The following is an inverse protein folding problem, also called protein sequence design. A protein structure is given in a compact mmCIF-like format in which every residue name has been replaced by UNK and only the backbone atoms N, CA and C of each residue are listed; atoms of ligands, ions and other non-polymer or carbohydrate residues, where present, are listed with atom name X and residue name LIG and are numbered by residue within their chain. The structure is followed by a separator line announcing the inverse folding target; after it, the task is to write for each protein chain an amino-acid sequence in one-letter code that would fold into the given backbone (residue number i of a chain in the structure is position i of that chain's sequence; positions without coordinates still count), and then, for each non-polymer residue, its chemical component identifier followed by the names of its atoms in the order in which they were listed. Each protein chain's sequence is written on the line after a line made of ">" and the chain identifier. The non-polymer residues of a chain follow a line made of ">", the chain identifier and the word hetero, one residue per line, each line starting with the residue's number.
data_IF_643718402515
#
_entry.id   IF_643718402515
#
_cell.length_a   1.000
_cell.length_b   1.000
_cell.length_c   1.000
_cell.angle_alpha   90.00
_cell.angle_beta   90.00
_cell.angle_gamma   90.00
#
_symmetry.space_group_name_H-M   'P 1'
#
loop_
_entity.id
_entity.type
_entity.pdbx_description
1 polymer ?
#
# COMPACT_ATOMS: atom_id res chain seq x y z
N UNK A 1 -52.95 16.32 10.59
CA UNK A 1 -51.50 16.00 11.45
C UNK A 1 -52.23 14.65 12.26
N UNK A 2 -51.68 13.72 11.39
CA UNK A 2 -51.29 12.25 12.70
C UNK A 2 -50.32 12.77 13.61
N UNK A 3 -50.35 12.85 15.16
CA UNK A 3 -49.81 13.34 16.63
C UNK A 3 -49.15 11.77 16.71
N UNK A 4 -48.13 11.14 16.31
CA UNK A 4 -47.55 9.93 17.33
C UNK A 4 -47.38 9.83 18.57
N UNK A 5 -48.08 9.54 19.64
CA UNK A 5 -47.15 10.02 20.77
C UNK A 5 -46.26 9.03 21.14
N UNK A 6 -44.93 9.12 21.70
CA UNK A 6 -43.81 8.27 21.87
C UNK A 6 -43.84 8.69 23.09
N UNK A 7 -43.73 7.62 24.02
CA UNK A 7 -43.44 7.18 25.03
C UNK A 7 -42.04 6.83 25.16
N UNK A 8 -41.35 7.62 25.93
CA UNK A 8 -39.72 7.38 26.64
C UNK A 8 -39.74 6.84 28.04
N UNK A 9 -39.09 5.57 29.02
CA UNK A 9 -39.74 5.49 30.59
C UNK A 9 -37.66 5.78 30.54
N UNK A 10 -37.45 6.96 31.08
CA UNK A 10 -35.79 7.00 31.26
C UNK A 10 -35.47 6.72 32.68
N UNK A 11 -36.59 6.18 33.42
CA UNK A 11 -35.86 5.67 34.55
C UNK A 11 -37.65 4.68 35.16
N UNK A 12 -37.28 3.91 35.80
CA UNK A 12 -38.19 3.12 36.59
C UNK A 12 -39.14 3.90 37.70
N UNK A 13 -40.93 3.78 37.29
CA UNK A 13 -42.19 5.02 38.26
C UNK A 13 -42.60 6.20 37.15
N UNK A 14 -41.10 6.69 36.10
CA UNK A 14 -41.45 7.82 35.30
C UNK A 14 -41.38 7.59 33.93
N UNK A 15 -42.23 8.04 33.38
CA UNK A 15 -42.99 8.09 31.94
C UNK A 15 -42.93 9.34 31.05
N UNK A 16 -41.69 9.85 29.84
CA UNK A 16 -42.43 11.25 29.45
C UNK A 16 -42.91 11.30 28.12
N UNK A 17 -44.07 11.82 27.55
CA UNK A 17 -44.68 11.43 26.66
C UNK A 17 -44.01 13.13 25.84
N UNK A 18 -44.22 12.68 24.91
CA UNK A 18 -43.52 13.86 23.56
C UNK A 18 -44.59 13.36 22.60
N UNK A 19 -45.23 14.52 22.15
CA UNK A 19 -45.90 14.61 19.98
C UNK A 19 -45.04 15.15 19.23
N UNK A 20 -44.34 14.03 18.58
CA UNK A 20 -43.56 14.44 17.24
C UNK A 20 -45.21 15.29 16.16
N UNK A 21 -45.05 16.08 16.00
CA UNK A 21 -46.08 16.29 14.62
C UNK A 21 -45.41 16.02 13.00
N UNK A 22 -45.46 14.64 13.13
CA UNK A 22 -45.56 14.06 11.53
C UNK A 22 -46.15 14.50 10.46
N UNK A 23 -45.69 15.19 9.57
CA UNK A 23 -46.52 16.02 8.38
C UNK A 23 -46.19 15.35 7.42
N UNK A 24 -47.33 14.86 7.15
CA UNK A 24 -47.80 13.66 5.88
C UNK A 24 -47.50 15.31 4.16
N UNK A 25 -47.73 16.02 4.69
CA UNK A 25 -47.50 16.98 3.71
C UNK A 25 -46.21 17.54 2.88
N UNK A 26 -45.35 17.28 4.46
CA UNK A 26 -44.39 18.16 4.26
C UNK A 26 -43.79 17.09 3.19
N UNK A 27 -42.73 17.43 1.75
CA UNK A 27 -42.01 16.70 1.11
C UNK A 27 -40.76 15.88 2.31
N UNK A 28 -40.25 14.87 2.30
CA UNK A 28 -39.33 14.04 3.15
C UNK A 28 -38.40 14.23 1.81
N UNK A 29 -37.76 15.72 1.79
CA UNK A 29 -36.53 16.08 1.18
C UNK A 29 -35.67 15.65 1.38
N UNK A 30 -34.74 14.15 0.55
CA UNK A 30 -33.43 14.09 0.94
C UNK A 30 -32.75 14.76 -0.72
N UNK A 31 -31.90 15.92 0.38
CA UNK A 31 -30.90 16.49 -0.39
C UNK A 31 -29.95 15.33 -0.76
N UNK A 32 -29.94 15.37 -2.50
CA UNK A 32 -28.71 14.41 -2.87
C UNK A 32 -27.89 15.59 -3.94
N UNK A 33 -26.77 15.43 -3.72
CA UNK A 33 -25.53 16.27 -4.25
C UNK A 33 -26.40 15.88 -5.72
N UNK A 34 -26.23 17.03 -7.14
CA UNK A 34 -25.97 16.66 -8.28
C UNK A 34 -24.41 16.90 -8.53
N UNK A 35 -24.64 15.53 -8.74
CA UNK A 35 -22.35 14.75 -8.49
C UNK A 35 -21.65 15.64 -9.33
N UNK A 36 -20.31 15.98 -8.58
CA UNK A 36 -19.34 15.81 -9.05
C UNK A 36 -19.06 14.55 -8.28
N UNK A 37 -17.89 14.16 -9.46
CA UNK A 37 -17.20 13.07 -9.04
C UNK A 37 -15.79 13.23 -8.50
N UNK A 38 -15.36 13.08 -7.16
CA UNK A 38 -14.13 13.29 -7.34
C UNK A 38 -13.78 12.09 -8.01
N UNK A 39 -12.36 12.38 -8.68
CA UNK A 39 -12.01 11.18 -9.50
C UNK A 39 -10.60 10.90 -8.54
N UNK A 40 -9.99 10.04 -7.90
CA UNK A 40 -9.00 8.93 -7.01
C UNK A 40 -8.12 8.84 -8.34
N UNK A 41 -6.92 9.40 -9.50
CA UNK A 41 -6.51 8.65 -10.22
C UNK A 41 -5.07 8.21 -9.04
N UNK A 42 -5.41 7.07 -8.93
CA UNK A 42 -4.20 5.75 -8.62
C UNK A 42 -3.67 5.44 -10.06
N UNK A 43 -2.36 5.88 -9.76
CA UNK A 43 -1.04 5.37 -10.99
C UNK A 43 -1.11 4.34 -10.84
N UNK A 44 -2.16 3.44 -10.98
CA UNK A 44 -2.02 2.03 -11.07
C UNK A 44 -2.27 1.71 -12.69
N UNK A 45 -1.20 1.32 -13.17
CA UNK A 45 -1.17 0.70 -14.71
C UNK A 45 -2.02 -0.58 -14.53
N UNK A 46 -3.20 -0.19 -14.73
CA UNK A 46 -4.95 -1.48 -15.15
C UNK A 46 -4.89 -1.68 -13.73
N UNK A 47 -6.54 -1.41 -12.93
CA UNK A 47 -7.37 -1.97 -11.83
C UNK A 47 -7.92 -1.69 -11.13
N UNK A 48 -9.14 -1.50 -12.01
CA UNK A 48 -10.08 -0.37 -11.25
C UNK A 48 -11.24 -0.90 -9.96
N UNK A 49 -10.81 -0.11 -9.30
CA UNK A 49 -10.99 -0.27 -7.85
C UNK A 49 -12.47 0.98 -7.55
N UNK A 50 -13.74 -0.05 -7.96
CA UNK A 50 -14.84 0.09 -6.78
C UNK A 50 -14.64 0.28 -5.57
N UNK A 51 -15.25 1.48 -4.63
CA UNK A 51 -14.50 1.63 -2.93
C UNK A 51 -16.11 1.53 -2.50
N UNK A 52 -15.58 0.09 -2.11
CA UNK A 52 -16.97 -0.40 -1.09
C UNK A 52 -16.10 -0.07 0.23
N UNK A 53 -16.95 1.15 1.19
CA UNK A 53 -16.44 1.49 2.67
C UNK A 53 -16.60 -0.01 3.54
N UNK A 54 -15.06 -0.20 3.53
CA UNK A 54 -14.79 -1.47 4.52
C UNK A 54 -13.42 -1.35 4.29
N UNK A 55 -12.60 -0.68 5.46
CA UNK A 55 -11.07 -0.53 5.51
C UNK A 55 -11.27 -1.79 6.25
N UNK A 56 -10.25 -2.99 6.15
CA UNK A 56 -9.80 -4.00 7.18
C UNK A 56 -8.60 -3.92 7.07
N UNK A 57 -8.19 -3.37 8.25
CA UNK A 57 -6.68 -2.93 8.69
C UNK A 57 -5.81 -4.22 9.07
N UNK A 58 -5.31 -4.78 7.57
CA UNK A 58 -3.84 -5.83 7.82
C UNK A 58 -3.05 -4.77 8.13
N UNK A 59 -2.06 -5.56 9.14
CA UNK A 59 -0.76 -4.86 9.72
C UNK A 59 -0.08 -4.52 9.13
N UNK A 60 0.28 -5.35 7.16
CA UNK A 60 1.07 -4.78 6.45
C UNK A 60 0.78 -3.71 5.48
N UNK A 61 -0.32 -2.82 5.84
CA UNK A 61 -0.58 -2.06 4.84
C UNK A 61 0.17 -0.25 5.72
N UNK A 62 1.23 -0.01 5.22
CA UNK A 62 1.73 0.76 5.67
C UNK A 62 0.91 2.57 5.20
N UNK A 63 0.60 3.54 6.01
CA UNK A 63 0.11 4.25 5.61
C UNK A 63 1.07 5.71 4.99
N UNK A 64 0.99 5.81 3.93
CA UNK A 64 2.05 6.64 3.30
C UNK A 64 0.75 8.41 3.26
N UNK A 65 0.21 9.26 3.12
CA UNK A 65 -0.20 10.29 2.91
C UNK A 65 -1.67 10.20 3.15
N UNK A 66 -2.32 11.33 4.02
CA UNK A 66 -3.46 11.87 4.16
C UNK A 66 -3.81 13.03 3.18
N UNK A 67 -5.12 12.92 2.46
CA UNK A 67 -5.27 14.05 1.42
C UNK A 67 -6.96 14.24 2.04
N UNK A 68 -7.10 15.89 2.74
CA UNK A 68 -8.41 16.19 3.21
C UNK A 68 -8.69 17.00 2.23
N UNK A 69 -10.27 16.96 2.01
CA UNK A 69 -10.82 17.48 1.57
C UNK A 69 -11.76 17.76 2.17
N UNK A 70 -12.02 19.46 1.89
CA UNK A 70 -12.92 20.20 3.05
C UNK A 70 -14.43 20.25 2.98
N UNK A 71 -15.21 19.97 3.71
CA UNK A 71 -16.86 20.29 3.17
C UNK A 71 -17.41 19.09 2.33
N UNK A 72 -16.23 18.16 1.67
CA UNK A 72 -16.86 17.13 1.40
C UNK A 72 -17.36 15.18 1.37
N UNK A 73 -17.46 15.71 2.85
CA UNK A 73 -18.43 14.93 3.61
C UNK A 73 -19.36 14.49 3.60
N UNK A 74 -20.51 13.91 4.78
CA UNK A 74 -22.12 13.82 4.94
C UNK A 74 -22.38 14.97 4.68
N UNK A 75 -23.49 15.71 4.09
CA UNK A 75 -23.77 16.64 4.29
C UNK A 75 -24.69 16.30 5.44
N UNK A 76 -24.93 17.51 6.41
CA UNK A 76 -25.58 17.79 7.38
C UNK A 76 -27.03 19.02 7.33
N UNK A 77 -28.22 18.85 7.59
CA UNK A 77 -29.36 20.06 7.88
C UNK A 77 -28.43 20.74 8.53
N UNK A 78 -28.84 21.90 8.21
CA UNK A 78 -28.47 23.65 9.07
C UNK A 78 -26.73 23.36 9.88
N UNK A 79 -26.01 22.75 8.61
CA UNK A 79 -24.87 22.42 8.99
C UNK A 79 -23.69 23.07 8.12
N UNK A 80 -22.44 23.11 8.29
CA UNK A 80 -21.48 22.42 7.24
C UNK A 80 -21.36 21.39 6.69
N UNK A 81 -21.39 20.82 5.94
CA UNK A 81 -20.77 19.33 5.62
C UNK A 81 -19.45 18.90 6.25
N UNK A 82 -19.54 17.71 7.04
CA UNK A 82 -18.01 17.07 7.22
C UNK A 82 -16.89 17.08 5.95
N UNK A 83 -15.97 16.46 6.37
CA UNK A 83 -14.57 16.34 5.92
C UNK A 83 -14.78 14.70 5.07
N UNK A 84 -14.13 15.00 3.92
CA UNK A 84 -13.47 13.55 3.66
C UNK A 84 -12.16 12.97 3.28
N UNK A 85 -11.63 12.43 4.52
CA UNK A 85 -10.12 12.35 4.47
C UNK A 85 -9.87 10.87 3.88
N UNK A 86 -8.96 11.41 2.41
CA UNK A 86 -8.16 9.37 1.93
C UNK A 86 -7.08 9.69 2.62
N UNK A 87 -6.70 8.02 3.35
CA UNK A 87 -5.51 7.75 3.77
C UNK A 87 -5.26 6.44 2.30
N UNK A 88 -3.85 7.03 2.05
CA UNK A 88 -3.34 6.23 1.09
C UNK A 88 -2.68 5.01 1.74
N UNK A 89 -3.01 3.95 1.39
CA UNK A 89 -2.07 2.95 2.06
C UNK A 89 -1.11 2.15 0.76
N UNK A 90 -0.17 1.45 1.53
CA UNK A 90 0.67 0.44 0.01
C UNK A 90 0.21 -0.90 0.59
N UNK A 91 -0.35 -1.56 -0.27
CA UNK A 91 -0.68 -2.66 -0.67
C UNK A 91 0.71 -3.80 -0.96
N UNK A 92 1.18 -4.96 -0.39
CA UNK A 92 2.27 -5.60 -0.10
C UNK A 92 2.27 -5.84 -1.96
N UNK A 93 3.50 -5.90 -2.52
CA UNK A 93 4.00 -6.34 -3.63
C UNK A 93 4.86 -7.83 -3.73
N UNK A 94 4.74 -8.93 -4.02
CA UNK A 94 5.62 -10.05 -4.21
C UNK A 94 7.03 -10.01 -4.60
N UNK A 95 7.50 -9.04 -5.04
CA UNK A 95 8.56 -8.59 -5.25
C UNK A 95 9.54 -7.45 -4.59
N UNK A 96 8.49 -6.56 -4.23
CA UNK A 96 9.66 -5.27 -4.27
C UNK A 96 8.40 -4.87 -2.47
N UNK A 97 9.25 -4.28 -1.52
CA UNK A 97 9.04 -3.74 -0.50
C UNK A 97 9.22 -2.09 -0.50
N UNK A 98 8.69 -1.31 -0.31
CA UNK A 98 8.42 0.20 -0.40
C UNK A 98 8.41 0.44 1.12
N UNK A 99 9.89 1.22 1.39
CA UNK A 99 10.34 2.20 2.20
C UNK A 99 10.60 3.26 2.39
N UNK A 100 10.05 4.28 2.79
CA UNK A 100 9.40 5.60 2.82
C UNK A 100 9.85 5.92 0.89
N UNK A 101 10.86 6.39 -0.08
CA UNK A 101 11.29 6.82 -1.23
C UNK A 101 12.14 5.82 -1.86
N UNK A 102 12.45 4.45 -1.23
CA UNK A 102 13.42 3.62 -1.68
C UNK A 102 12.62 2.29 -1.38
N UNK A 103 13.23 1.41 -2.86
CA UNK A 103 12.26 -0.12 -3.14
C UNK A 103 13.35 -0.93 -2.22
N UNK A 104 12.98 -2.02 -1.77
CA UNK A 104 13.57 -2.88 -1.49
C UNK A 104 13.34 -4.53 -2.01
N UNK A 105 14.08 -5.33 -2.82
CA UNK A 105 14.63 -6.43 -3.32
C UNK A 105 15.37 -7.47 -3.08
N UNK A 106 14.71 -8.49 -2.84
CA UNK A 106 15.79 -9.91 -2.97
C UNK A 106 15.99 -11.03 -3.85
N UNK A 107 17.09 -10.92 -4.24
CA UNK A 107 17.66 -11.25 -5.68
C UNK A 107 18.70 -12.76 -4.82
N UNK A 108 18.07 -14.05 -5.43
CA UNK A 108 18.78 -15.06 -4.88
C UNK A 108 19.64 -15.42 -6.45
N UNK A 109 21.30 -15.73 -5.76
CA UNK A 109 22.11 -16.50 -6.67
C UNK A 109 22.60 -17.34 -6.45
N UNK A 110 23.46 -18.71 -6.99
CA UNK A 110 23.96 -19.86 -6.98
C UNK A 110 25.17 -19.22 -6.00
N UNK A 111 25.78 -19.91 -5.28
CA UNK A 111 27.33 -20.56 -4.56
C UNK A 111 28.04 -19.95 -5.92
N UNK A 112 28.32 -20.54 -7.21
CA UNK A 112 29.37 -20.26 -7.95
C UNK A 112 29.28 -18.88 -8.73
N UNK A 113 27.89 -18.74 -8.62
CA UNK A 113 27.23 -17.46 -9.41
C UNK A 113 28.05 -16.44 -8.29
N UNK A 114 27.84 -15.91 -7.02
CA UNK A 114 28.34 -15.68 -6.14
C UNK A 114 29.65 -14.88 -5.65
N UNK A 115 30.75 -16.20 -6.26
CA UNK A 115 31.84 -16.29 -6.64
C UNK A 115 32.74 -15.20 -7.55
N UNK A 116 32.32 -15.80 -8.93
CA UNK A 116 32.01 -15.64 -10.15
C UNK A 116 31.97 -14.68 -10.55
N UNK A 117 30.81 -14.21 -10.47
CA UNK A 117 30.03 -13.13 -10.79
C UNK A 117 28.64 -13.74 -11.47
N UNK A 118 27.68 -12.70 -11.94
CA UNK A 118 26.54 -13.00 -12.71
C UNK A 118 26.37 -12.22 -13.34
N UNK A 119 25.69 -12.41 -14.37
CA UNK A 119 24.73 -11.46 -15.52
C UNK A 119 22.75 -11.56 -15.47
N UNK A 120 22.48 -10.74 -14.54
CA UNK A 120 21.14 -10.75 -14.06
C UNK A 120 20.27 -9.62 -14.37
N UNK A 121 19.49 -9.74 -14.64
CA UNK A 121 18.42 -8.43 -14.93
C UNK A 121 17.45 -8.61 -13.55
N UNK A 122 17.16 -7.33 -13.21
CA UNK A 122 15.71 -7.45 -12.48
C UNK A 122 14.53 -6.30 -13.36
N UNK A 123 13.34 -7.02 -13.48
CA UNK A 123 12.14 -6.20 -13.89
C UNK A 123 11.25 -5.53 -12.71
N UNK A 124 11.66 -4.06 -12.69
CA UNK A 124 10.98 -3.01 -11.85
C UNK A 124 9.78 -3.01 -12.13
N UNK A 125 9.06 -2.34 -11.29
CA UNK A 125 7.16 -1.93 -11.26
C UNK A 125 7.04 -1.42 -12.63
N UNK A 126 7.48 -0.44 -13.40
CA UNK A 126 7.46 0.46 -14.37
C UNK A 126 7.66 -0.56 -15.64
N UNK A 127 7.81 -1.67 -15.76
CA UNK A 127 8.76 -3.30 -16.64
C UNK A 127 10.06 -3.09 -17.15
N UNK A 128 10.37 -2.32 -16.79
CA UNK A 128 12.15 -1.49 -17.42
C UNK A 128 13.08 -2.66 -16.67
N UNK A 129 14.18 -2.79 -17.46
CA UNK A 129 14.77 -3.91 -17.26
C UNK A 129 15.95 -3.38 -16.37
N UNK A 130 16.34 -3.49 -14.72
CA UNK A 130 17.93 -3.15 -13.97
C UNK A 130 18.81 -4.15 -14.10
N UNK A 131 19.91 -3.99 -14.71
CA UNK A 131 21.15 -4.67 -15.12
C UNK A 131 21.37 -5.06 -13.51
N UNK A 132 21.54 -5.57 -12.63
CA UNK A 132 22.19 -6.38 -11.38
C UNK A 132 23.57 -6.96 -11.27
N UNK A 133 24.07 -7.19 -12.74
CA UNK A 133 25.76 -7.70 -12.84
C UNK A 133 26.28 -7.45 -12.31
N UNK A 134 26.85 -8.28 -11.88
CA UNK A 134 28.95 -8.14 -10.72
C UNK A 134 29.45 -9.15 -11.45
N UNK A 135 30.79 -8.68 -12.12
CA UNK A 135 32.53 -9.35 -12.14
C UNK A 135 33.15 -9.96 -10.93
N UNK A 136 32.58 -9.49 -9.47
CA UNK A 136 32.74 -9.54 -8.55
C UNK A 136 32.56 -10.64 -7.55
N UNK A 137 33.00 -11.08 -6.21
CA UNK A 137 32.55 -11.96 -5.00
C UNK A 137 31.61 -10.84 -4.43
N UNK A 138 30.43 -11.96 -4.31
CA UNK A 138 28.98 -11.36 -3.66
C UNK A 138 29.22 -12.33 -2.67
N UNK A 139 28.75 -11.59 -1.11
CA UNK A 139 28.80 -12.00 -0.02
C UNK A 139 27.42 -12.44 0.05
N UNK A 140 27.01 -13.19 1.31
CA UNK A 140 25.40 -14.06 1.82
C UNK A 140 24.97 -12.45 2.36
N UNK A 141 24.10 -12.33 2.17
CA UNK A 141 22.95 -10.86 2.16
C UNK A 141 24.04 -9.28 2.49
N UNK A 142 24.73 -9.68 1.53
CA UNK A 142 24.96 -8.07 0.95
C UNK A 142 23.80 -7.30 0.25
N UNK A 143 23.88 -5.98 0.54
CA UNK A 143 23.01 -5.06 -0.52
C UNK A 143 23.93 -3.82 -1.27
N UNK A 144 23.30 -4.03 -2.28
CA UNK A 144 23.90 -3.25 -3.39
C UNK A 144 22.82 -1.80 -3.53
N UNK A 145 23.22 -0.74 -3.42
CA UNK A 145 22.87 -0.16 -4.13
C UNK A 145 22.57 0.82 -5.74
N UNK A 146 21.12 0.89 -6.07
CA UNK A 146 21.11 1.15 -7.33
C UNK A 146 20.15 2.55 -7.64
N UNK A 147 21.02 3.48 -8.16
CA UNK A 147 20.62 4.86 -7.81
C UNK A 147 19.77 5.26 -8.90
N UNK A 148 18.71 5.83 -8.88
CA UNK A 148 17.38 6.05 -9.62
C UNK A 148 16.16 5.46 -9.57
N UNK A 149 16.62 4.13 -9.59
CA UNK A 149 15.78 2.93 -9.13
C UNK A 149 14.95 2.94 -7.66
N UNK A 150 14.71 4.18 -7.47
CA UNK A 150 13.32 3.79 -5.73
C UNK A 150 12.01 4.57 -6.24
N UNK A 151 11.14 5.29 -5.90
CA UNK A 151 10.15 5.68 -6.01
C UNK A 151 10.35 7.07 -6.07
N UNK A 152 9.60 7.66 -6.86
CA UNK A 152 9.66 9.12 -7.45
C UNK A 152 9.52 9.88 -6.20
N UNK A 153 9.95 10.92 -5.66
CA UNK A 153 9.93 11.72 -4.64
C UNK A 153 9.21 12.87 -5.06
N UNK A 154 7.92 13.49 -3.95
CA UNK A 154 6.88 14.38 -4.16
C UNK A 154 7.47 15.35 -4.30
N UNK A 155 7.33 16.29 -5.42
CA UNK A 155 7.25 17.73 -5.99
C UNK A 155 8.70 17.27 -6.55
N UNK A 156 9.49 16.42 -7.26
CA UNK A 156 10.94 16.25 -7.64
C UNK A 156 10.87 15.40 -8.82
N UNK A 157 11.72 15.88 -9.80
CA UNK A 157 12.00 14.41 -10.82
C UNK A 157 12.70 13.67 -10.26
N UNK A 158 13.33 13.61 -9.37
CA UNK A 158 14.24 12.56 -8.70
C UNK A 158 13.44 11.47 -8.22
N UNK A 159 14.39 9.53 -8.78
CA UNK A 159 13.60 9.05 -7.76
C UNK A 159 14.95 8.44 -6.54
N UNK A 160 13.80 7.55 -6.02
CA UNK A 160 14.77 7.08 -4.86
C UNK A 160 16.05 6.25 -5.02
N UNK A 161 16.09 5.41 -4.31
CA UNK A 161 17.05 4.27 -4.59
C UNK A 161 16.62 3.10 -4.90
N UNK A 162 17.26 1.49 -4.85
CA UNK A 162 16.64 0.79 -4.81
C UNK A 162 17.57 0.13 -4.33
N UNK A 163 17.53 -0.83 -3.10
CA UNK A 163 18.80 -1.86 -2.32
C UNK A 163 17.83 -3.48 -2.96
N UNK A 164 19.18 -4.04 -3.51
CA UNK A 164 18.88 -5.37 -3.55
C UNK A 164 19.68 -6.10 -2.73
N UNK A 165 19.13 -7.59 -2.15
CA UNK A 165 19.71 -8.02 -1.36
C UNK A 165 19.88 -9.11 -1.47
N UNK A 166 21.27 -10.20 -1.51
CA UNK A 166 21.36 -11.30 -2.53
C UNK A 166 21.43 -11.89 -1.06
N UNK A 167 20.86 -13.18 -1.78
CA UNK A 167 20.68 -14.57 -0.85
C UNK A 167 21.40 -15.34 -1.73
N UNK A 168 21.97 -16.18 -1.02
CA UNK A 168 23.48 -16.98 -1.86
C UNK A 168 22.38 -18.24 -1.54
N UNK A 169 22.23 -19.11 -2.65
CA UNK A 169 22.21 -20.80 -2.49
C UNK A 169 23.11 -21.45 -2.55
N UNK A 170 23.47 -22.48 -1.34
CA UNK A 170 24.44 -23.48 -1.45
C UNK A 170 23.56 -24.80 -1.34
N UNK A 171 24.60 -25.30 -2.70
CA UNK A 171 24.41 -26.92 -2.76
C UNK A 171 23.97 -27.31 -1.67
N UNK A 172 23.01 -28.97 -1.94
CA UNK A 172 22.14 -29.42 -0.74
C UNK A 172 23.64 -30.40 -0.26
N UNK A 173 24.46 -31.11 -1.34
CA UNK A 173 25.27 -32.06 -1.14
C UNK A 173 26.73 -32.14 -2.44
N UNK A 174 27.66 -32.66 -2.00
CA UNK A 174 29.15 -32.39 -3.02
C UNK A 174 29.44 -33.82 -2.48
N UNK A 175 30.04 -34.33 -3.93
CA UNK A 175 30.74 -35.39 -4.12
C UNK A 175 32.54 -35.12 -3.54
N UNK A 176 33.04 -35.79 -2.97
CA UNK A 176 34.64 -36.08 -2.56
C UNK A 176 35.22 -35.44 -3.48
N UNK A 177 35.22 -36.24 -5.00
CA UNK A 177 36.23 -35.03 -5.58
C UNK A 177 35.69 -33.61 -6.09
N UNK A 178 34.35 -33.53 -5.99
CA UNK A 178 34.18 -32.02 -5.79
C UNK A 178 34.66 -30.86 -4.75
N UNK A 179 35.08 -31.09 -3.24
CA UNK A 179 35.59 -30.48 -2.24
C UNK A 179 36.63 -30.96 -2.56
N UNK A 180 37.21 -31.76 -3.02
CA UNK A 180 38.83 -31.99 -3.44
C UNK A 180 39.46 -30.86 -4.19
N UNK A 181 38.66 -30.34 -5.02
CA UNK A 181 38.98 -29.68 -6.19
C UNK A 181 38.51 -28.24 -5.67
N UNK A 182 37.75 -27.91 -5.20
CA UNK A 182 37.25 -26.53 -4.32
C UNK A 182 37.77 -26.24 -3.21
N UNK A 183 38.73 -27.35 -2.38
CA UNK A 183 40.12 -26.78 -1.31
C UNK A 183 40.91 -26.15 -2.20
N UNK A 184 41.63 -27.34 -3.12
CA UNK A 184 42.30 -26.67 -4.10
C UNK A 184 42.78 -25.41 -4.87
N UNK A 185 41.41 -25.18 -4.61
CA UNK A 185 41.25 -24.00 -5.93
C UNK A 185 41.30 -22.72 -4.37
N UNK A 186 41.14 -22.70 -2.99
CA UNK A 186 40.41 -21.64 -2.10
C UNK A 186 41.27 -21.38 -1.34
N UNK A 187 42.05 -22.86 -0.89
CA UNK A 187 43.27 -22.88 0.05
C UNK A 187 44.83 -23.15 -0.73
#
# INVERSE_FOLDING_TARGET
>A
VWREKNVIKPAPGIFQQFTEQVCDKCPNVKYERDGYFITVRHARRAGNLSANSGVVESPAFVLLQEVLFFEDGEPIIDGESGDLRFRIRTAPHGLFRREGNDLHTTVTITLVQALVGYEKTVKHLDEHLVDISTKGITNPKQVRKFNGEGMPLHMSTKKGYLYVTFKVLFPTSLTEERKTNIIAILY
#
